data_IF_832470937849
#
_entry.id   IF_832470937849
#
_cell.length_a   1.000
_cell.length_b   1.000
_cell.length_c   1.000
_cell.angle_alpha   90.00
_cell.angle_beta   90.00
_cell.angle_gamma   90.00
#
_symmetry.space_group_name_H-M   'P 1'
#
loop_
_entity.id
_entity.type
_entity.pdbx_description
1 polymer ?
#
# COMPACT_ATOMS: atom_id res chain seq x y z
N UNK A 1 15.18 35.92 36.32
CA UNK A 1 16.46 36.96 35.33
C UNK A 1 17.32 36.10 35.61
N UNK A 2 17.66 35.46 34.92
CA UNK A 2 19.32 35.06 34.17
C UNK A 2 20.11 35.84 35.12
N UNK A 3 20.70 35.87 35.99
CA UNK A 3 22.10 36.63 36.52
C UNK A 3 22.92 35.83 36.03
N UNK A 4 23.94 36.36 34.71
CA UNK A 4 25.19 35.75 34.42
C UNK A 4 25.76 34.08 34.47
N UNK A 5 25.45 33.23 34.75
CA UNK A 5 25.55 32.20 34.40
C UNK A 5 25.03 31.32 32.89
N UNK A 6 25.19 31.97 32.27
CA UNK A 6 24.35 31.48 30.39
C UNK A 6 25.93 32.49 29.81
N UNK A 7 26.33 33.06 30.60
CA UNK A 7 27.24 34.18 29.54
C UNK A 7 28.83 33.15 29.59
N UNK A 8 29.05 32.12 30.19
CA UNK A 8 30.10 31.50 30.41
C UNK A 8 29.43 30.14 29.55
N UNK A 9 29.91 29.63 28.27
CA UNK A 9 29.55 28.42 27.15
C UNK A 9 30.20 27.75 28.68
N UNK A 10 28.81 26.69 28.66
CA UNK A 10 29.04 25.39 29.44
C UNK A 10 29.48 24.12 28.57
N UNK A 11 30.60 23.30 28.95
CA UNK A 11 31.19 22.10 28.22
C UNK A 11 30.30 21.15 27.58
N UNK A 12 30.21 20.45 26.24
CA UNK A 12 28.65 20.24 25.85
C UNK A 12 29.29 18.93 26.24
N UNK A 13 28.31 17.85 26.73
CA UNK A 13 28.46 16.57 27.05
C UNK A 13 28.34 15.60 25.88
N UNK A 14 29.48 14.48 25.90
CA UNK A 14 28.99 14.15 24.41
C UNK A 14 28.40 13.13 24.72
N UNK A 15 27.64 12.01 23.92
CA UNK A 15 26.88 10.58 24.19
C UNK A 15 27.81 9.70 23.63
N UNK A 16 27.93 8.88 24.55
CA UNK A 16 28.32 7.36 24.29
C UNK A 16 28.16 6.21 23.16
N UNK A 17 28.72 5.92 22.34
CA UNK A 17 28.82 4.92 21.28
C UNK A 17 28.35 3.20 22.50
N UNK A 18 27.77 2.57 21.37
CA UNK A 18 27.56 0.74 21.93
C UNK A 18 29.02 0.33 22.40
N UNK A 19 29.23 -0.54 22.77
CA UNK A 19 30.71 -1.15 23.06
C UNK A 19 30.60 -2.65 22.05
N UNK A 20 31.93 -2.60 21.55
CA UNK A 20 32.38 -3.03 20.34
C UNK A 20 31.60 -4.36 20.30
N UNK A 21 31.54 -5.25 21.90
CA UNK A 21 31.08 -6.88 21.98
C UNK A 21 29.44 -6.84 21.10
N UNK A 22 28.80 -5.72 21.01
CA UNK A 22 27.68 -5.91 21.01
C UNK A 22 27.16 -4.69 19.95
N UNK A 23 28.09 -4.43 19.03
CA UNK A 23 27.72 -3.61 17.84
C UNK A 23 26.95 -4.60 16.72
N UNK A 24 26.17 -6.07 16.76
CA UNK A 24 25.78 -6.91 16.49
C UNK A 24 24.00 -6.65 16.63
N UNK A 25 23.98 -5.54 17.36
CA UNK A 25 22.43 -5.15 17.63
C UNK A 25 22.63 -3.82 17.78
N UNK A 26 23.07 -3.26 16.89
CA UNK A 26 22.86 -1.96 16.24
C UNK A 26 23.35 -0.97 17.03
N UNK A 27 22.11 0.10 16.80
CA UNK A 27 22.53 1.53 17.47
C UNK A 27 22.34 1.36 19.05
N UNK A 28 22.65 1.71 20.43
CA UNK A 28 22.32 2.08 21.23
C UNK A 28 21.29 3.18 21.71
N UNK A 29 19.92 2.53 21.37
CA UNK A 29 18.92 3.48 21.77
C UNK A 29 19.15 4.30 23.39
N UNK A 30 19.15 5.25 22.97
CA UNK A 30 19.02 6.92 23.99
C UNK A 30 17.31 7.28 24.56
N UNK A 31 17.43 7.83 25.82
CA UNK A 31 16.22 8.56 26.01
C UNK A 31 15.80 8.86 25.10
N UNK A 32 15.91 10.08 24.18
CA UNK A 32 15.57 10.61 23.22
C UNK A 32 15.05 9.84 21.93
N UNK A 33 15.53 8.41 21.96
CA UNK A 33 14.89 7.61 21.18
C UNK A 33 13.65 6.93 21.00
N UNK A 34 14.13 6.45 22.17
CA UNK A 34 12.83 5.62 23.42
C UNK A 34 11.38 6.62 22.98
N UNK A 35 11.48 7.86 23.38
CA UNK A 35 10.30 8.69 23.57
C UNK A 35 10.00 8.69 22.15
N UNK A 36 10.84 9.34 20.87
CA UNK A 36 9.73 9.20 19.80
C UNK A 36 9.35 7.18 19.17
N UNK A 37 9.94 6.46 19.60
CA UNK A 37 9.56 4.95 19.53
C UNK A 37 7.83 4.74 20.12
N UNK A 38 8.26 4.99 21.12
CA UNK A 38 7.21 5.40 22.81
C UNK A 38 5.72 5.90 21.75
N UNK A 39 6.00 7.42 21.14
CA UNK A 39 4.95 8.30 20.66
C UNK A 39 4.72 7.74 19.41
N UNK A 40 5.16 6.92 18.41
CA UNK A 40 4.73 6.61 17.00
C UNK A 40 4.46 5.36 17.51
N UNK A 41 4.86 4.46 18.72
CA UNK A 41 4.12 3.39 19.02
C UNK A 41 2.32 3.84 19.53
N UNK A 42 2.19 4.69 20.37
CA UNK A 42 0.62 5.19 21.03
C UNK A 42 0.14 5.34 20.21
N UNK A 43 0.43 6.28 18.75
CA UNK A 43 -0.16 7.11 17.99
C UNK A 43 -0.43 5.69 16.98
N UNK A 44 -0.16 4.80 16.58
CA UNK A 44 -0.52 4.05 15.76
C UNK A 44 -1.39 3.01 16.74
N UNK A 45 -1.14 3.03 18.19
CA UNK A 45 -2.21 2.53 19.06
C UNK A 45 -3.35 3.29 19.32
N UNK A 46 -4.03 4.38 18.80
CA UNK A 46 -4.61 5.02 18.96
C UNK A 46 -5.42 5.42 18.08
N UNK A 47 -4.97 5.24 16.49
CA UNK A 47 -5.39 5.18 15.43
C UNK A 47 -6.37 3.55 15.13
N UNK A 48 -5.71 2.51 15.57
CA UNK A 48 -6.32 1.05 15.71
C UNK A 48 -7.58 1.06 16.79
N UNK A 49 -7.33 2.03 17.38
CA UNK A 49 -8.60 1.97 18.68
C UNK A 49 -9.79 2.71 17.89
N UNK A 50 -9.12 3.66 17.35
CA UNK A 50 -10.16 4.69 16.70
C UNK A 50 -10.85 3.94 15.29
N UNK A 51 -10.26 2.95 14.55
CA UNK A 51 -10.79 2.17 13.96
C UNK A 51 -11.42 0.78 14.11
N UNK A 52 -11.04 0.41 15.16
CA UNK A 52 -11.87 -0.54 15.72
C UNK A 52 -13.26 -0.11 16.17
N UNK A 53 -13.63 1.49 17.04
CA UNK A 53 -14.40 1.87 17.39
C UNK A 53 -15.24 2.12 16.23
N UNK A 54 -15.16 2.91 15.35
CA UNK A 54 -15.97 2.91 13.48
C UNK A 54 -15.77 1.69 12.98
N UNK A 55 -15.45 0.04 13.50
CA UNK A 55 -15.92 -1.15 12.53
C UNK A 55 -17.01 -1.30 13.48
N UNK A 56 -17.10 -1.59 14.98
CA UNK A 56 -18.22 -1.43 16.43
C UNK A 56 -19.18 -0.77 15.65
N UNK A 57 -19.35 0.81 15.57
CA UNK A 57 -20.36 1.52 15.12
C UNK A 57 -20.25 1.45 13.60
N UNK A 58 -20.36 0.06 12.87
CA UNK A 58 -20.77 0.41 11.59
C UNK A 58 -22.03 0.19 11.46
N UNK A 59 -23.11 1.03 10.70
CA UNK A 59 -24.62 0.17 10.11
C UNK A 59 -24.67 -0.25 9.54
N UNK A 60 -25.41 -1.71 9.51
CA UNK A 60 -25.31 -2.50 8.69
C UNK A 60 -26.13 -1.83 7.15
N UNK A 61 -27.03 -1.17 7.22
CA UNK A 61 -27.82 -0.52 6.22
C UNK A 61 -27.61 0.63 5.87
N UNK A 62 -25.93 1.13 5.87
CA UNK A 62 -25.33 1.54 5.57
C UNK A 62 -25.23 1.76 3.57
N UNK A 63 -25.35 2.71 2.65
CA UNK A 63 -25.10 2.93 1.21
C UNK A 63 -24.37 4.31 0.83
N UNK A 64 -23.34 3.64 0.28
CA UNK A 64 -22.89 5.09 -0.51
C UNK A 64 -22.47 4.55 -2.45
N UNK A 65 -22.94 5.69 -2.77
CA UNK A 65 -22.58 5.49 -4.84
C UNK A 65 -21.44 4.81 -5.00
N UNK A 66 -20.34 4.76 -3.78
CA UNK A 66 -19.10 4.04 -4.35
C UNK A 66 -19.21 2.81 -4.45
N UNK A 67 -20.09 2.06 -4.00
CA UNK A 67 -20.58 0.76 -3.44
C UNK A 67 -20.84 -0.29 -5.09
N UNK A 68 -21.14 1.24 -5.74
CA UNK A 68 -21.55 0.10 -7.44
C UNK A 68 -20.05 0.13 -7.96
N UNK A 69 -19.34 0.90 -7.95
CA UNK A 69 -18.01 0.75 -8.48
C UNK A 69 -16.69 0.19 -7.90
N UNK A 70 -17.11 -0.59 -6.92
CA UNK A 70 -15.99 -1.20 -5.72
C UNK A 70 -16.88 -2.05 -5.41
N UNK A 71 -15.59 -3.22 -4.74
CA UNK A 71 -16.15 -4.76 -4.76
C UNK A 71 -15.27 -4.64 -3.56
N UNK A 72 -15.94 -5.57 -2.40
CA UNK A 72 -15.18 -6.50 -1.15
C UNK A 72 -14.96 -7.33 -1.54
N UNK A 73 -13.64 -8.14 -1.93
CA UNK A 73 -12.96 -9.48 -2.32
C UNK A 73 -12.05 -10.09 -1.59
N UNK A 74 -12.21 -10.85 -0.43
CA UNK A 74 -11.91 -11.80 0.59
C UNK A 74 -11.16 -10.63 1.98
N UNK A 75 -12.67 -9.51 1.72
CA UNK A 75 -12.43 -8.98 2.80
C UNK A 75 -11.60 -7.25 2.84
N UNK A 76 -11.22 -7.50 1.20
CA UNK A 76 -10.29 -6.10 1.21
C UNK A 76 -11.23 -5.54 -0.20
N UNK A 77 -11.30 -3.75 0.11
CA UNK A 77 -11.99 -3.24 -0.74
C UNK A 77 -11.47 -2.90 -1.97
N UNK A 78 -11.50 -3.36 -3.15
CA UNK A 78 -10.80 -3.35 -4.35
C UNK A 78 -11.93 -2.33 -5.18
N UNK A 79 -11.44 -1.43 -6.08
CA UNK A 79 -11.57 -1.20 -6.95
C UNK A 79 -11.81 -1.73 -8.31
N UNK A 80 -12.73 -1.84 -9.01
CA UNK A 80 -13.11 -2.16 -10.66
C UNK A 80 -12.10 -2.72 -11.53
N UNK A 81 -11.78 -1.47 -11.26
CA UNK A 81 -10.44 -1.60 -12.44
C UNK A 81 -9.23 -2.58 -12.14
N UNK A 82 -8.86 -2.73 -10.45
CA UNK A 82 -7.84 -3.18 -9.89
C UNK A 82 -8.28 -4.86 -9.83
N UNK A 83 -9.41 -4.83 -9.79
CA UNK A 83 -10.02 -6.40 -10.00
C UNK A 83 -9.19 -7.37 -11.36
N UNK A 84 -10.09 -6.10 -12.22
CA UNK A 84 -10.13 -6.72 -13.81
C UNK A 84 -8.42 -6.70 -14.02
N UNK A 85 -7.74 -6.04 -13.42
CA UNK A 85 -5.86 -6.57 -13.68
C UNK A 85 -5.62 -7.48 -12.95
N UNK A 86 -5.75 -7.66 -11.68
CA UNK A 86 -5.83 -9.25 -10.99
C UNK A 86 -6.34 -10.15 -11.84
N UNK A 87 -7.57 -10.17 -12.26
CA UNK A 87 -8.03 -11.24 -12.78
C UNK A 87 -7.38 -11.58 -14.23
N UNK A 88 -7.22 -10.58 -14.93
CA UNK A 88 -6.21 -10.61 -16.39
C UNK A 88 -4.71 -11.33 -16.19
N UNK A 89 -4.08 -10.93 -15.09
CA UNK A 89 -2.97 -11.57 -14.50
C UNK A 89 -3.27 -13.16 -14.03
N UNK A 90 -4.18 -13.57 -13.78
CA UNK A 90 -4.03 -15.13 -13.05
C UNK A 90 -4.90 -15.72 -14.25
N UNK A 91 -5.40 -15.58 -15.00
CA UNK A 91 -6.37 -16.13 -16.22
C UNK A 91 -5.24 -16.29 -16.82
N UNK A 92 -4.99 -18.08 -16.94
CA UNK A 92 -4.15 -18.54 -17.71
C UNK A 92 -5.44 -18.73 -19.07
N UNK A 93 -6.30 -17.78 -19.25
CA UNK A 93 -6.90 -17.50 -20.45
C UNK A 93 -6.19 -16.89 -21.18
N UNK A 94 -5.17 -16.23 -20.93
CA UNK A 94 -4.33 -14.99 -22.39
C UNK A 94 -3.98 -16.30 -23.38
N UNK A 95 -3.64 -17.20 -23.69
CA UNK A 95 -3.92 -18.13 -24.52
C UNK A 95 -4.57 -18.30 -25.79
N UNK A 96 -6.20 -18.46 -24.87
CA UNK A 96 -7.55 -18.44 -25.03
C UNK A 96 -7.83 -16.88 -26.02
N UNK A 97 -8.02 -15.93 -25.33
CA UNK A 97 -8.23 -14.84 -26.23
C UNK A 97 -7.01 -14.17 -26.81
N UNK A 98 -5.84 -14.93 -27.20
CA UNK A 98 -4.86 -14.38 -28.17
C UNK A 98 -5.14 -15.39 -29.74
N UNK A 99 -5.75 -16.77 -29.20
CA UNK A 99 -6.36 -17.37 -30.13
C UNK A 99 -7.31 -16.65 -30.94
N UNK A 100 -8.16 -16.53 -30.79
CA UNK A 100 -9.51 -15.54 -30.92
C UNK A 100 -9.34 -14.46 -32.04
N UNK A 101 -8.16 -13.59 -31.56
CA UNK A 101 -7.96 -12.73 -32.09
C UNK A 101 -7.05 -12.70 -33.26
N UNK A 102 -6.30 -13.93 -33.65
CA UNK A 102 -6.01 -14.20 -34.65
C UNK A 102 -6.46 -14.85 -35.75
N UNK A 103 -7.55 -16.00 -35.47
CA UNK A 103 -8.75 -16.16 -36.03
C UNK A 103 -9.22 -15.03 -36.48
N UNK A 104 -9.86 -14.18 -35.59
CA UNK A 104 -10.79 -13.32 -36.56
C UNK A 104 -9.74 -12.46 -37.45
N UNK A 105 -8.71 -12.48 -37.64
CA UNK A 105 -7.69 -11.52 -38.59
C UNK A 105 -7.61 -12.90 -40.07
N UNK A 106 -7.54 -13.79 -39.50
CA UNK A 106 -7.73 -15.12 -40.73
C UNK A 106 -9.09 -14.50 -41.38
N UNK A 107 -9.93 -14.71 -40.80
CA UNK A 107 -11.02 -14.43 -41.18
C UNK A 107 -11.59 -13.18 -42.12
N UNK A 108 -10.71 -12.21 -41.65
CA UNK A 108 -11.08 -11.12 -42.77
C UNK A 108 -10.12 -10.84 -43.52
N UNK A 109 -9.00 -11.37 -43.60
CA UNK A 109 -7.97 -11.76 -44.98
C UNK A 109 -8.55 -12.44 -45.87
N UNK A 110 -9.06 -13.96 -45.30
CA UNK A 110 -10.15 -14.38 -46.27
C UNK A 110 -10.84 -13.97 -46.87
N UNK A 111 -11.99 -13.23 -45.98
CA UNK A 111 -12.94 -12.54 -46.92
C UNK A 111 -12.37 -11.17 -48.08
N UNK A 112 -11.36 -10.50 -47.61
CA UNK A 112 -10.42 -9.96 -48.35
C UNK A 112 -10.54 -9.86 -49.56
N UNK A 113 -9.77 -11.76 -49.35
CA UNK A 113 -9.30 -11.92 -50.86
C UNK A 113 -10.22 -12.56 -51.54
N UNK A 114 -11.06 -13.11 -51.09
CA UNK A 114 -12.24 -13.90 -52.37
C UNK A 114 -12.93 -12.28 -52.60
N UNK A 115 -13.21 -11.41 -51.86
CA UNK A 115 -13.70 -10.25 -52.65
C UNK A 115 -12.72 -9.77 -53.59
N UNK A 116 -11.57 -9.65 -53.81
CA UNK A 116 -10.57 -9.31 -55.07
C UNK A 116 -10.27 -10.19 -55.57
N UNK A 117 -10.61 -11.39 -55.81
CA UNK A 117 -11.11 -12.32 -57.13
C UNK A 117 -12.59 -12.30 -57.41
N UNK A 118 -13.39 -11.92 -56.72
CA UNK A 118 -14.98 -12.25 -57.64
C UNK A 118 -15.38 -10.73 -57.48
N UNK A 119 -14.58 -9.66 -57.54
CA UNK A 119 -14.59 -8.82 -58.15
C UNK A 119 -13.32 -7.97 -59.62
#
# INVERSE_FOLDING_TARGET
>A
MSSLRNIIPKRTYKERAQPASRERCGILEKHKDYVIRAKAFHKKQDTLRKLKEKASNRNPDEFSFKMISSRVVDGVHRKNQDIIHHVTQNNELRPILQNIDHEKKVDDSFFSFYYKIVV
#
